data_IF_084456862537
#
_entry.id   IF_084456862537
#
_cell.length_a   1.000
_cell.length_b   1.000
_cell.length_c   1.000
_cell.angle_alpha   90.00
_cell.angle_beta   90.00
_cell.angle_gamma   90.00
#
_symmetry.space_group_name_H-M   'P 1'
#
loop_
_entity.id
_entity.type
_entity.pdbx_description
1 polymer ?
#
# COMPACT_ATOMS: atom_id res chain seq x y z
N UNK A 1 22.10 23.46 26.51
CA UNK A 1 23.04 23.33 25.88
C UNK A 1 22.51 24.25 24.76
N UNK A 2 23.09 25.22 23.93
CA UNK A 2 22.83 26.96 23.26
C UNK A 2 22.29 26.07 22.13
N UNK A 3 21.29 25.90 21.56
CA UNK A 3 21.10 25.29 20.12
C UNK A 3 21.53 26.56 18.89
N UNK A 4 23.06 26.68 18.45
CA UNK A 4 23.07 27.29 17.27
C UNK A 4 22.37 27.82 16.38
N UNK A 5 21.25 28.65 16.13
CA UNK A 5 20.03 28.73 14.93
C UNK A 5 21.65 28.81 13.82
N UNK A 6 21.39 27.91 12.91
CA UNK A 6 22.14 27.77 11.51
C UNK A 6 20.93 28.66 10.67
N UNK A 7 22.13 29.60 10.10
CA UNK A 7 20.93 29.99 8.69
C UNK A 7 22.13 29.84 7.74
N UNK A 8 21.21 29.06 6.55
CA UNK A 8 22.19 28.18 5.57
C UNK A 8 21.48 28.02 4.38
N UNK A 9 21.57 28.46 3.04
CA UNK A 9 20.80 28.01 1.45
C UNK A 9 22.17 27.82 0.58
N UNK A 10 21.90 26.34 0.03
CA UNK A 10 23.28 26.00 -0.55
C UNK A 10 23.33 26.96 -1.87
N UNK A 11 24.80 27.08 -2.79
CA UNK A 11 24.74 28.34 -3.78
C UNK A 11 24.19 27.80 -4.65
N UNK A 12 24.16 26.79 -5.03
CA UNK A 12 23.49 25.92 -6.56
C UNK A 12 22.19 26.02 -6.14
N UNK A 13 21.51 26.36 -5.22
CA UNK A 13 19.98 26.63 -4.80
C UNK A 13 19.61 28.19 -5.36
N UNK A 14 21.02 28.99 -5.05
CA UNK A 14 20.58 30.46 -5.16
C UNK A 14 21.17 30.87 -6.69
N UNK A 15 21.49 29.60 -7.55
CA UNK A 15 22.32 30.21 -8.84
C UNK A 15 21.28 29.20 -9.92
N UNK A 16 22.43 27.93 -10.35
CA UNK A 16 22.06 26.86 -11.18
C UNK A 16 20.33 26.75 -10.37
N UNK A 17 19.84 26.48 -9.53
CA UNK A 17 18.45 26.21 -9.17
C UNK A 17 17.70 27.08 -9.77
N UNK A 18 17.81 28.56 -9.57
CA UNK A 18 17.21 30.14 -10.17
C UNK A 18 17.16 29.91 -12.06
N UNK A 19 18.43 29.56 -12.48
CA UNK A 19 18.58 29.52 -13.45
C UNK A 19 17.85 28.43 -14.56
N UNK A 20 18.24 27.14 -13.92
CA UNK A 20 17.56 26.03 -14.28
C UNK A 20 15.72 25.98 -13.69
N UNK A 21 15.36 26.69 -13.21
CA UNK A 21 13.89 26.77 -12.83
C UNK A 21 12.88 25.96 -11.82
N UNK A 22 14.50 24.91 -11.35
CA UNK A 22 13.92 24.39 -10.02
C UNK A 22 14.02 24.63 -8.38
N UNK A 23 14.07 26.29 -8.55
CA UNK A 23 14.37 26.97 -7.36
C UNK A 23 13.64 28.20 -7.08
N UNK A 24 13.21 28.52 -6.53
CA UNK A 24 11.87 30.02 -6.46
C UNK A 24 13.23 30.60 -6.05
N UNK A 25 12.97 32.24 -7.15
CA UNK A 25 13.23 32.95 -7.45
C UNK A 25 13.78 33.76 -5.94
N UNK A 26 12.81 34.26 -5.14
CA UNK A 26 12.91 34.80 -4.42
C UNK A 26 13.43 34.35 -2.79
N UNK A 27 14.44 34.97 -2.60
CA UNK A 27 15.09 34.83 -1.44
C UNK A 27 14.58 35.20 0.12
N UNK A 28 13.92 35.88 -0.22
CA UNK A 28 13.36 36.58 1.19
C UNK A 28 11.98 35.26 1.76
N UNK A 29 11.59 34.69 2.69
CA UNK A 29 10.93 33.91 2.56
C UNK A 29 9.57 35.13 3.20
N UNK A 30 9.63 36.03 3.77
CA UNK A 30 9.07 36.95 4.17
C UNK A 30 7.83 37.86 3.29
N UNK A 31 8.19 37.92 1.89
CA UNK A 31 7.73 38.30 0.82
C UNK A 31 6.59 37.18 0.15
N UNK A 32 6.74 36.05 0.04
CA UNK A 32 5.76 35.52 0.09
C UNK A 32 4.72 35.12 -0.10
N UNK A 33 3.46 35.07 -0.72
CA UNK A 33 2.29 35.58 -0.53
C UNK A 33 1.70 34.11 0.27
N UNK A 34 1.57 33.43 0.93
CA UNK A 34 1.71 32.05 1.89
C UNK A 34 0.38 31.65 1.86
N UNK A 35 -0.73 32.30 1.62
CA UNK A 35 -2.20 31.83 1.42
C UNK A 35 -2.45 30.65 0.24
N UNK A 36 -2.06 31.00 -1.00
CA UNK A 36 -2.42 29.80 -1.75
C UNK A 36 -1.57 28.66 -1.17
N UNK A 37 -0.22 28.90 -1.31
CA UNK A 37 0.93 27.59 -0.96
C UNK A 37 0.52 27.01 0.24
N UNK A 38 -0.67 27.57 1.80
CA UNK A 38 -0.63 26.68 2.34
C UNK A 38 -2.49 25.78 2.52
N UNK A 39 -2.78 26.27 0.82
CA UNK A 39 -4.33 26.33 0.91
C UNK A 39 -3.81 24.62 -0.42
N UNK A 40 -2.61 24.65 -0.68
CA UNK A 40 -2.19 23.79 -1.70
C UNK A 40 -1.45 22.43 -0.98
N UNK A 41 -1.14 22.98 0.11
CA UNK A 41 -0.17 22.38 0.68
C UNK A 41 -0.56 20.83 1.19
N UNK A 42 0.13 19.85 0.65
CA UNK A 42 -0.47 18.19 1.45
C UNK A 42 -0.14 17.79 3.31
N UNK A 43 0.09 18.55 4.10
CA UNK A 43 0.55 18.84 5.60
C UNK A 43 0.23 20.21 5.94
N UNK A 44 -0.91 20.77 6.54
CA UNK A 44 -0.65 22.11 6.97
C UNK A 44 0.04 22.50 7.90
N UNK A 45 0.73 23.24 7.22
CA UNK A 45 1.82 24.65 8.66
C UNK A 45 1.46 25.70 8.48
N UNK A 46 2.34 26.53 9.54
CA UNK A 46 2.12 27.55 10.55
C UNK A 46 3.28 28.81 9.71
N UNK A 47 2.47 29.84 9.26
CA UNK A 47 3.66 30.60 9.11
C UNK A 47 3.53 32.07 10.16
N UNK A 48 4.68 32.41 10.36
CA UNK A 48 5.26 33.10 11.77
C UNK A 48 5.54 34.44 11.19
N UNK A 49 5.41 35.20 11.33
CA UNK A 49 6.35 36.67 10.85
C UNK A 49 6.94 36.56 9.46
N UNK A 50 6.01 36.21 8.62
CA UNK A 50 6.02 35.73 7.10
C UNK A 50 6.69 34.47 6.73
N UNK A 51 7.51 34.16 7.78
CA UNK A 51 8.39 32.59 7.49
C UNK A 51 7.76 31.40 7.63
N UNK A 52 7.62 29.95 6.49
CA UNK A 52 7.34 28.74 6.90
C UNK A 52 7.79 28.47 7.95
N UNK A 53 6.55 27.53 8.76
CA UNK A 53 7.68 27.27 10.31
C UNK A 53 6.87 25.41 9.50
N UNK A 54 8.40 24.71 9.26
CA UNK A 54 8.83 23.54 9.15
C UNK A 54 7.49 22.44 10.42
N UNK A 55 6.58 21.88 9.84
CA UNK A 55 5.39 21.00 11.24
C UNK A 55 5.96 20.01 11.82
N UNK A 56 7.05 19.75 11.19
CA UNK A 56 8.14 18.67 12.10
C UNK A 56 9.09 19.03 12.99
N UNK A 57 9.73 18.14 13.59
CA UNK A 57 11.22 18.36 14.32
C UNK A 57 11.93 19.42 13.53
N UNK A 58 13.19 20.28 14.58
CA UNK A 58 13.82 20.79 14.01
C UNK A 58 15.13 20.54 13.56
N UNK A 59 15.26 21.11 12.35
CA UNK A 59 16.85 20.30 11.54
C UNK A 59 17.85 20.85 12.15
N UNK A 60 18.40 21.67 12.83
CA UNK A 60 19.21 22.34 13.21
C UNK A 60 19.42 23.46 12.38
N UNK A 61 18.69 23.64 11.04
CA UNK A 61 19.03 25.03 9.96
C UNK A 61 17.67 26.10 9.95
N UNK A 62 17.89 26.92 11.00
CA UNK A 62 16.42 27.68 11.38
C UNK A 62 15.61 28.43 10.11
N UNK A 63 17.15 29.06 9.80
CA UNK A 63 16.89 30.10 8.32
C UNK A 63 17.57 29.14 6.93
N UNK A 64 16.55 30.12 5.64
CA UNK A 64 17.35 29.47 4.63
C UNK A 64 16.53 28.21 3.99
N UNK A 65 16.65 27.60 3.00
CA UNK A 65 16.06 26.45 2.46
C UNK A 65 17.13 25.15 2.29
N UNK A 66 18.31 25.34 3.24
CA UNK A 66 19.27 24.38 3.21
C UNK A 66 19.78 23.73 1.60
N UNK A 67 19.64 22.39 1.04
CA UNK A 67 19.55 22.28 0.18
C UNK A 67 18.50 22.31 -1.42
N UNK A 68 17.46 22.65 -0.46
CA UNK A 68 15.89 22.47 -1.33
C UNK A 68 15.72 23.72 -1.90
N UNK A 69 15.04 23.48 -3.24
CA UNK A 69 14.66 24.59 -4.42
C UNK A 69 13.30 25.21 -3.91
N UNK A 70 12.74 24.83 -3.25
CA UNK A 70 11.16 25.19 -2.94
C UNK A 70 11.24 25.71 -1.13
N UNK A 71 10.58 27.61 -1.21
CA UNK A 71 9.83 27.38 0.36
C UNK A 71 8.97 27.12 0.67
N UNK A 72 9.05 26.11 2.42
CA UNK A 72 8.02 25.55 2.68
C UNK A 72 7.99 24.47 2.30
N UNK A 73 6.30 23.75 1.82
CA UNK A 73 6.87 22.36 1.11
C UNK A 73 6.83 22.39 -0.08
N UNK A 74 7.86 21.36 -0.81
CA UNK A 74 8.07 20.50 -1.59
C UNK A 74 7.28 19.13 -1.07
N UNK A 75 6.19 19.16 -2.38
CA UNK A 75 5.45 17.95 -2.40
C UNK A 75 6.00 17.14 -3.67
N UNK A 76 6.30 15.87 -3.61
CA UNK A 76 6.76 14.35 -4.60
C UNK A 76 5.77 13.74 -4.27
N UNK A 77 6.26 11.98 -5.06
CA UNK A 77 5.25 11.40 -4.54
C UNK A 77 6.49 9.81 -5.24
N UNK A 78 5.86 9.27 -4.78
CA UNK A 78 6.65 7.65 -4.28
C UNK A 78 5.92 6.48 -5.07
N UNK A 79 6.25 5.59 -5.95
CA UNK A 79 5.36 4.58 -6.55
C UNK A 79 6.18 3.55 -5.64
N UNK A 80 4.67 2.57 -4.86
CA UNK A 80 4.73 1.66 -4.23
C UNK A 80 4.35 0.26 -5.24
N UNK A 81 5.22 -0.31 -6.11
CA UNK A 81 4.50 -1.09 -6.43
C UNK A 81 5.65 -2.59 -6.32
N UNK A 82 4.56 -3.85 -5.87
CA UNK A 82 4.41 -4.80 -5.22
C UNK A 82 4.16 -5.82 -6.05
N UNK A 83 4.31 -7.09 -6.04
CA UNK A 83 3.86 -8.07 -6.30
C UNK A 83 4.30 -9.76 -5.57
N UNK A 84 3.41 -10.54 -5.51
CA UNK A 84 3.51 -11.67 -4.76
C UNK A 84 3.99 -12.89 -6.04
N UNK A 85 5.38 -13.65 -5.79
CA UNK A 85 5.40 -14.85 -6.54
C UNK A 85 4.54 -16.27 -6.47
N UNK A 86 4.46 -17.53 -7.03
CA UNK A 86 4.07 -18.47 -6.88
C UNK A 86 4.44 -19.10 -5.30
N UNK A 87 5.28 -18.61 -4.92
CA UNK A 87 5.69 -19.08 -3.68
C UNK A 87 5.16 -18.31 -2.36
N UNK A 88 4.43 -17.04 -2.59
CA UNK A 88 4.15 -16.26 -1.61
C UNK A 88 5.05 -15.37 -1.15
N UNK A 89 6.08 -15.29 -2.04
CA UNK A 89 7.09 -14.17 -1.51
C UNK A 89 6.56 -12.72 -1.98
N UNK A 90 7.15 -11.60 -1.17
CA UNK A 90 6.28 -10.24 -1.98
C UNK A 90 7.73 -9.88 -2.31
N UNK A 91 7.69 -9.31 -3.01
CA UNK A 91 8.87 -8.24 -4.37
C UNK A 91 8.13 -6.81 -4.29
N UNK A 92 8.92 -5.91 -4.63
CA UNK A 92 8.79 -4.55 -4.10
C UNK A 92 10.13 -4.28 -5.59
N UNK A 93 9.68 -2.71 -6.17
CA UNK A 93 10.44 -2.38 -7.38
C UNK A 93 11.06 -0.89 -6.02
N UNK A 94 12.61 -1.28 -6.10
CA UNK A 94 13.34 -0.08 -5.78
C UNK A 94 14.54 0.49 -7.07
N UNK A 95 14.96 1.05 -6.71
CA UNK A 95 16.01 2.04 -7.35
C UNK A 95 17.32 2.61 -6.24
N UNK A 96 18.46 2.29 -7.04
CA UNK A 96 19.38 3.18 -5.84
C UNK A 96 19.47 4.35 -6.91
N UNK A 97 19.68 5.04 -6.29
CA UNK A 97 20.42 6.77 -6.09
C UNK A 97 21.41 6.80 -6.73
N UNK A 98 21.68 8.25 -7.51
CA UNK A 98 22.89 8.66 -7.91
C UNK A 98 23.27 9.42 -6.96
N UNK A 99 22.72 9.80 -6.21
CA UNK A 99 23.32 10.72 -5.22
C UNK A 99 23.89 10.09 -3.84
N UNK A 100 23.96 8.57 -3.88
CA UNK A 100 24.93 7.55 -3.24
C UNK A 100 24.00 7.91 -1.60
N UNK A 101 22.56 8.15 -1.64
CA UNK A 101 21.71 8.17 -0.35
C UNK A 101 21.26 6.83 -0.07
N UNK A 102 21.51 6.04 -0.90
CA UNK A 102 21.00 4.73 -1.24
C UNK A 102 19.72 3.86 -1.91
N UNK A 103 19.11 3.22 -1.63
CA UNK A 103 17.88 2.31 -2.29
C UNK A 103 16.65 3.25 -2.07
N UNK A 104 15.87 3.92 -3.38
CA UNK A 104 14.57 4.24 -2.33
C UNK A 104 13.47 3.37 -2.99
N UNK A 105 12.01 4.06 -3.05
CA UNK A 105 11.27 4.12 -4.22
C UNK A 105 10.99 4.94 -5.03
N UNK A 106 10.76 4.04 -6.37
CA UNK A 106 10.84 5.49 -7.78
C UNK A 106 9.58 6.10 -7.51
N UNK A 107 10.71 7.63 -7.55
CA UNK A 107 9.58 8.90 -7.21
C UNK A 107 10.72 10.19 -7.37
N UNK A 108 9.82 11.13 -7.49
CA UNK A 108 10.66 13.03 -7.63
C UNK A 108 9.18 13.65 -7.63
N UNK A 109 9.22 14.77 -7.99
CA UNK A 109 8.94 16.09 -7.56
C UNK A 109 6.92 16.13 -8.44
N UNK A 110 5.92 16.44 -7.41
CA UNK A 110 4.86 16.67 -8.18
C UNK A 110 4.78 17.83 -8.91
N UNK A 111 4.78 17.90 -10.42
CA UNK A 111 5.08 19.35 -10.97
C UNK A 111 3.31 19.71 -10.99
N UNK A 112 3.49 21.24 -10.82
CA UNK A 112 2.68 22.24 -11.01
C UNK A 112 1.43 21.64 -11.82
N UNK A 113 0.20 21.59 -10.57
CA UNK A 113 -1.08 21.15 -11.19
C UNK A 113 -0.89 19.63 -11.54
N UNK A 114 -0.55 18.81 -11.25
CA UNK A 114 -0.24 17.42 -11.85
C UNK A 114 -0.60 16.61 -10.41
N UNK A 115 -1.70 15.13 -10.64
CA UNK A 115 -2.35 15.15 -9.12
C UNK A 115 -0.82 13.64 -8.53
N UNK A 116 -1.10 13.90 -7.50
CA UNK A 116 0.42 12.91 -6.90
C UNK A 116 0.28 11.64 -7.39
N UNK A 117 -0.93 10.78 -7.69
CA UNK A 117 -0.95 9.51 -7.91
C UNK A 117 0.05 9.13 -9.55
N UNK A 118 -0.97 10.27 -10.60
CA UNK A 118 -0.36 10.44 -11.75
C UNK A 118 1.23 10.67 -11.53
N UNK A 119 1.61 11.79 -11.09
CA UNK A 119 3.20 11.58 -10.55
C UNK A 119 4.08 10.57 -10.03
N UNK A 120 3.48 9.80 -9.27
CA UNK A 120 4.19 8.29 -8.73
C UNK A 120 4.26 7.84 -9.96
N UNK A 121 3.09 7.49 -11.01
CA UNK A 121 3.04 6.73 -12.33
C UNK A 121 4.01 6.79 -13.19
N UNK A 122 4.21 8.42 -13.40
CA UNK A 122 5.65 9.16 -13.93
C UNK A 122 6.63 9.00 -13.74
N UNK A 123 7.31 9.05 -12.68
CA UNK A 123 8.48 8.47 -12.08
C UNK A 123 8.58 6.93 -12.09
N UNK A 124 7.41 6.39 -11.49
CA UNK A 124 7.81 5.21 -12.05
C UNK A 124 8.61 4.64 -13.60
N UNK A 125 7.72 5.27 -13.80
CA UNK A 125 8.12 5.09 -15.72
C UNK A 125 9.82 5.87 -15.94
N UNK A 126 9.52 7.05 -15.58
CA UNK A 126 10.77 7.96 -15.92
C UNK A 126 12.39 6.86 -15.16
N UNK A 127 12.21 6.71 -14.02
CA UNK A 127 13.37 6.04 -13.08
C UNK A 127 13.31 4.48 -13.34
N UNK A 128 12.58 3.41 -13.86
CA UNK A 128 12.61 2.23 -13.73
C UNK A 128 11.90 1.36 -15.75
N UNK A 129 11.57 2.66 -16.22
CA UNK A 129 11.09 2.19 -17.67
C UNK A 129 9.52 0.81 -17.32
N UNK A 130 9.13 1.18 -16.32
CA UNK A 130 8.00 0.31 -16.18
C UNK A 130 6.77 0.84 -16.01
N UNK A 131 6.41 0.40 -17.51
CA UNK A 131 5.06 0.85 -17.32
C UNK A 131 3.62 -0.46 -17.09
N UNK A 132 3.08 -0.07 -16.60
CA UNK A 132 1.94 -0.82 -16.38
C UNK A 132 0.38 -0.51 -17.01
N UNK A 133 -0.44 -2.01 -17.19
CA UNK A 133 -1.47 -1.69 -18.57
C UNK A 133 -2.27 -0.78 -17.54
N UNK A 134 -3.21 -0.31 -18.71
CA UNK A 134 -4.63 0.36 -18.52
C UNK A 134 -5.19 -0.26 -17.71
N UNK A 135 -5.45 0.15 -16.27
CA UNK A 135 -6.51 -0.28 -15.45
C UNK A 135 -5.90 -0.93 -14.22
N UNK A 136 -4.53 -1.15 -14.31
CA UNK A 136 -3.65 -1.21 -12.71
C UNK A 136 -4.15 -0.11 -11.53
N UNK A 137 -4.52 -1.01 -10.73
CA UNK A 137 -5.34 -0.27 -9.89
C UNK A 137 -4.03 0.05 -8.91
N UNK A 138 -4.14 1.58 -8.60
CA UNK A 138 -3.46 2.63 -7.92
C UNK A 138 -4.43 3.70 -6.98
N UNK A 139 -3.50 3.06 -5.78
CA UNK A 139 -4.14 3.38 -4.38
C UNK A 139 -3.10 4.44 -4.29
N UNK A 140 -3.63 6.16 -4.35
CA UNK A 140 -3.04 7.10 -3.07
C UNK A 140 -2.83 6.96 -1.33
N UNK A 141 -1.79 6.90 -0.80
CA UNK A 141 -1.88 6.25 0.42
C UNK A 141 -1.66 8.14 1.04
N UNK A 142 -1.79 8.19 2.51
CA UNK A 142 -2.26 10.01 3.12
C UNK A 142 -0.77 10.38 2.44
N UNK A 143 -1.09 11.51 2.39
CA UNK A 143 0.51 12.38 2.55
C UNK A 143 1.06 12.34 3.79
N UNK A 144 2.71 11.91 3.33
CA UNK A 144 3.37 12.01 4.73
C UNK A 144 4.59 12.96 4.86
N UNK A 145 5.51 13.43 5.69
CA UNK A 145 6.96 14.19 5.74
C UNK A 145 7.82 13.35 5.58
N UNK A 146 8.70 13.56 4.49
CA UNK A 146 9.87 12.75 4.25
C UNK A 146 10.77 13.22 5.43
N UNK A 147 11.53 13.07 6.04
CA UNK A 147 12.63 13.42 6.80
C UNK A 147 13.92 13.64 6.32
N UNK A 148 14.30 14.30 5.32
CA UNK A 148 15.29 14.35 4.16
C UNK A 148 16.21 15.08 5.04
N UNK A 149 17.44 14.89 4.62
CA UNK A 149 18.49 15.08 5.20
C UNK A 149 18.93 16.72 4.37
N UNK A 150 18.52 17.05 3.49
CA UNK A 150 18.34 18.59 2.63
C UNK A 150 17.62 19.38 3.10
N UNK A 151 16.30 19.38 4.20
CA UNK A 151 14.93 19.78 4.54
C UNK A 151 16.23 21.09 5.42
N UNK A 152 15.24 21.90 6.05
CA UNK A 152 15.46 22.79 6.48
C UNK A 152 14.61 23.11 7.05
N UNK A 153 13.82 24.18 8.76
CA UNK A 153 13.01 24.90 9.10
C UNK A 153 11.79 25.72 8.40
N UNK A 154 12.37 26.02 7.36
CA UNK A 154 12.14 27.03 6.03
C UNK A 154 11.59 25.99 5.07
N UNK A 155 12.22 25.27 4.42
CA UNK A 155 11.99 24.50 3.61
C UNK A 155 11.68 22.90 3.95
N UNK A 156 10.94 22.04 3.16
CA UNK A 156 11.08 20.72 4.08
C UNK A 156 10.01 20.00 2.55
N UNK A 157 10.70 18.39 2.59
CA UNK A 157 9.72 17.30 1.60
C UNK A 157 8.53 16.36 2.23
N UNK A 158 7.36 16.55 1.57
CA UNK A 158 6.50 15.95 1.99
C UNK A 158 5.59 15.02 0.21
N UNK A 159 5.67 13.63 0.51
CA UNK A 159 5.84 12.75 -0.07
C UNK A 159 4.12 12.27 0.08
N UNK A 160 3.39 11.66 -1.52
CA UNK A 160 2.14 11.28 -1.79
C UNK A 160 2.59 9.95 -1.85
N UNK A 161 2.55 9.01 -1.31
CA UNK A 161 3.28 7.68 -1.77
C UNK A 161 1.57 6.37 -2.09
N UNK A 162 2.37 6.62 -3.56
CA UNK A 162 0.72 5.28 -4.30
C UNK A 162 1.26 4.12 -4.61
N UNK A 163 0.19 3.29 -4.59
CA UNK A 163 0.55 1.74 -4.21
C UNK A 163 -0.24 1.24 -5.42
N UNK A 164 0.42 0.26 -6.13
CA UNK A 164 -0.06 -0.38 -7.05
C UNK A 164 0.58 -2.34 -6.71
N UNK A 165 -0.71 -3.23 -6.26
CA UNK A 165 0.02 -4.32 -6.01
C UNK A 165 -0.73 -5.15 -7.41
N UNK A 166 0.51 -6.06 -8.35
CA UNK A 166 0.16 -7.27 -9.25
C UNK A 166 -0.13 -8.15 -9.52
N UNK A 167 -0.30 -8.49 -7.86
CA UNK A 167 -1.30 -9.56 -7.40
C UNK A 167 -0.37 -10.90 -7.17
N UNK A 168 -0.53 -12.09 -7.68
CA UNK A 168 0.20 -13.24 -7.93
C UNK A 168 0.47 -13.63 -9.46
N UNK A 169 2.27 -13.68 -9.43
CA UNK A 169 2.48 -13.43 -10.92
C UNK A 169 4.02 -14.22 -11.05
N UNK A 170 4.24 -15.83 -11.48
CA UNK A 170 5.36 -16.04 -11.82
C UNK A 170 6.59 -15.57 -11.48
N UNK A 171 7.40 -16.11 -10.95
CA UNK A 171 8.32 -14.90 -10.53
C UNK A 171 9.71 -14.71 -11.65
N UNK A 172 9.59 -15.19 -12.70
CA UNK A 172 10.35 -15.33 -13.70
C UNK A 172 9.48 -14.16 -15.15
N UNK A 173 8.10 -14.39 -14.80
CA UNK A 173 7.25 -13.17 -15.59
C UNK A 173 7.54 -11.63 -15.16
N UNK A 174 7.77 -11.41 -14.13
CA UNK A 174 8.14 -10.22 -13.36
C UNK A 174 8.36 -9.01 -14.56
N UNK A 175 8.01 -8.13 -14.78
CA UNK A 175 8.02 -7.09 -15.74
C UNK A 175 8.98 -6.47 -15.55
N UNK A 176 10.28 -6.30 -16.52
CA UNK A 176 11.45 -5.70 -16.87
C UNK A 176 11.64 -4.37 -16.04
N UNK A 177 12.86 -4.39 -14.89
CA UNK A 177 13.27 -2.55 -14.71
C UNK A 177 14.52 -2.22 -14.71
N UNK A 178 14.28 -1.49 -15.49
CA UNK A 178 16.00 -0.78 -15.84
C UNK A 178 16.13 0.31 -15.18
N UNK A 179 17.06 0.93 -14.95
CA UNK A 179 17.37 1.89 -14.46
C UNK A 179 17.59 3.21 -15.48
N UNK A 180 17.04 4.61 -15.02
CA UNK A 180 17.41 5.89 -15.88
C UNK A 180 16.68 7.33 -15.15
N UNK A 181 17.24 8.10 -15.90
CA UNK A 181 16.84 9.15 -14.92
C UNK A 181 18.04 9.67 -13.86
N UNK A 182 17.62 9.56 -12.94
CA UNK A 182 18.96 9.80 -11.28
C UNK A 182 19.06 8.65 -10.33
N UNK A 183 18.40 7.46 -11.22
CA UNK A 183 18.37 5.60 -10.60
C UNK A 183 19.99 5.31 -11.91
N UNK A 184 20.49 5.01 -10.23
CA UNK A 184 22.17 4.04 -11.12
C UNK A 184 21.70 3.08 -11.18
N UNK A 185 20.56 2.08 -10.50
CA UNK A 185 20.14 0.67 -10.65
C UNK A 185 18.73 0.66 -10.55
N UNK A 186 17.91 0.05 -11.20
CA UNK A 186 16.73 -0.49 -10.35
C UNK A 186 16.29 -1.80 -10.62
N UNK A 187 15.29 -2.30 -9.64
CA UNK A 187 15.38 -3.94 -9.36
C UNK A 187 14.19 -4.38 -8.67
N UNK A 188 13.57 -5.52 -9.17
CA UNK A 188 12.91 -6.01 -7.93
C UNK A 188 13.43 -6.78 -6.72
N UNK A 189 13.20 -6.30 -5.90
CA UNK A 189 13.78 -7.08 -4.36
C UNK A 189 12.90 -7.47 -3.62
N UNK A 190 13.13 -8.59 -2.97
CA UNK A 190 12.70 -9.66 -2.32
C UNK A 190 12.16 -8.66 -0.52
N UNK A 191 10.79 -8.52 -0.04
CA UNK A 191 10.47 -7.68 0.21
C UNK A 191 9.15 -7.86 0.99
N UNK A 192 9.42 -9.11 1.98
CA UNK A 192 8.19 -10.02 2.72
C UNK A 192 7.94 -9.45 3.68
N UNK A 193 9.29 -8.52 4.24
CA UNK A 193 9.43 -7.54 5.28
C UNK A 193 10.50 -6.42 5.31
N UNK A 194 10.38 -5.26 5.77
CA UNK A 194 11.60 -4.31 5.62
C UNK A 194 12.75 -4.93 6.09
N UNK A 195 12.45 -5.81 6.82
CA UNK A 195 14.05 -6.76 7.78
C UNK A 195 14.26 -7.43 6.31
N UNK A 196 13.73 -8.14 5.18
CA UNK A 196 14.08 -8.70 4.16
C UNK A 196 13.97 -8.17 3.32
N UNK A 197 13.53 -7.15 3.10
CA UNK A 197 13.90 -5.83 2.06
C UNK A 197 15.74 -5.86 2.55
N UNK A 198 15.99 -5.14 3.55
CA UNK A 198 16.78 -4.58 3.91
C UNK A 198 18.13 -5.47 3.22
N UNK A 199 17.98 -6.59 3.97
CA UNK A 199 18.85 -7.53 3.89
C UNK A 199 19.34 -8.15 2.12
N UNK A 200 18.05 -8.36 1.63
CA UNK A 200 18.22 -8.39 -0.03
C UNK A 200 18.75 -7.51 -0.37
N UNK A 201 18.83 -6.23 0.04
CA UNK A 201 19.57 -4.87 -0.64
C UNK A 201 21.39 -4.98 -0.22
N UNK A 202 21.49 -5.01 1.39
CA UNK A 202 23.01 -5.48 1.81
C UNK A 202 23.45 -6.45 1.18
N UNK A 203 22.98 -7.64 0.98
CA UNK A 203 23.46 -8.61 0.31
C UNK A 203 24.03 -9.11 -1.48
N UNK A 204 22.99 -8.43 -2.34
CA UNK A 204 22.66 -8.59 -3.46
C UNK A 204 23.79 -7.40 -4.04
N UNK A 205 23.42 -5.95 -3.27
CA UNK A 205 23.36 -4.99 -4.22
C UNK A 205 24.82 -4.12 -3.47
N UNK A 206 25.15 -4.80 -1.82
CA UNK A 206 26.00 -4.16 -1.55
C UNK A 206 25.24 -2.62 -0.66
N UNK A 207 23.93 -2.26 -0.92
CA UNK A 207 23.51 -1.28 -0.51
C UNK A 207 22.72 -0.90 0.77
N UNK A 208 22.19 -0.23 0.81
CA UNK A 208 21.76 -0.01 2.01
C UNK A 208 19.59 0.97 1.68
N UNK A 209 19.27 1.14 2.40
CA UNK A 209 17.26 1.76 2.32
C UNK A 209 17.77 3.27 2.62
N UNK A 210 17.51 4.20 1.49
CA UNK A 210 17.50 5.53 2.01
C UNK A 210 16.56 5.67 2.92
N UNK A 211 17.62 6.48 3.92
CA UNK A 211 17.05 6.69 5.43
C UNK A 211 15.39 7.24 5.46
N UNK A 212 15.55 8.14 5.01
CA UNK A 212 13.70 8.66 4.80
C UNK A 212 13.04 8.29 4.56
N UNK A 213 13.25 6.80 3.76
CA UNK A 213 12.18 5.68 3.21
C UNK A 213 12.01 4.89 4.60
N UNK A 214 13.19 4.86 5.34
CA UNK A 214 12.35 3.99 6.60
C UNK A 214 11.51 3.69 6.77
N UNK A 215 10.95 5.00 7.30
CA UNK A 215 9.39 4.83 8.66
C UNK A 215 8.32 4.63 6.99
N UNK A 216 8.02 4.74 6.26
CA UNK A 216 7.20 4.81 5.38
C UNK A 216 7.44 3.61 4.67
N UNK A 217 8.59 2.99 4.14
CA UNK A 217 8.64 1.52 4.18
C UNK A 217 8.44 0.03 5.18
N UNK A 218 8.62 0.56 6.49
CA UNK A 218 8.08 -0.28 7.46
C UNK A 218 6.67 -0.23 7.51
N UNK A 219 5.96 0.90 7.63
CA UNK A 219 4.27 0.87 7.82
C UNK A 219 3.68 0.39 6.52
N UNK A 220 4.24 -0.02 5.27
CA UNK A 220 3.82 -0.57 4.25
C UNK A 220 4.45 -2.26 4.25
N UNK A 221 5.47 -2.03 4.65
CA UNK A 221 5.80 -3.89 4.48
C UNK A 221 5.66 -4.59 5.78
N UNK A 222 6.06 -4.02 6.84
CA UNK A 222 5.96 -4.49 8.19
C UNK A 222 4.35 -4.47 8.65
N UNK A 223 3.20 -4.43 8.06
CA UNK A 223 1.85 -4.54 8.47
C UNK A 223 1.44 -5.62 8.34
N UNK A 224 0.79 -6.16 9.89
CA UNK A 224 0.41 -7.55 10.33
C UNK A 224 0.23 -8.09 9.35
N UNK A 225 0.25 -9.51 8.99
CA UNK A 225 0.00 -10.12 7.84
C UNK A 225 -1.04 -11.11 8.24
N UNK A 226 -2.38 -11.20 8.17
CA UNK A 226 -3.74 -11.86 8.46
C UNK A 226 -2.74 -13.24 8.96
N UNK A 227 -3.03 -13.57 10.15
CA UNK A 227 -2.83 -14.67 11.08
C UNK A 227 -3.71 -16.21 10.25
N UNK A 228 -5.10 -15.31 9.90
CA UNK A 228 -6.01 -16.49 8.57
C UNK A 228 -6.49 -15.80 7.33
N UNK A 229 -6.50 -16.30 7.13
CA UNK A 229 -7.25 -15.76 5.49
C UNK A 229 -8.71 -16.44 5.10
N UNK A 230 -9.41 -16.04 5.27
CA UNK A 230 -11.24 -16.67 4.64
C UNK A 230 -11.17 -16.60 2.86
N UNK A 231 -10.38 -17.71 2.65
CA UNK A 231 -10.78 -18.11 1.14
C UNK A 231 -12.55 -18.48 0.67
N UNK A 232 -13.82 -17.68 0.14
CA UNK A 232 -15.13 -17.85 -0.66
C UNK A 232 -14.79 -18.39 -1.75
N UNK A 233 -15.32 -19.70 -1.57
CA UNK A 233 -15.55 -20.24 -3.34
C UNK A 233 -16.28 -20.52 -3.89
N UNK A 234 -16.76 -21.24 -5.38
CA UNK A 234 -17.79 -21.66 -5.73
C UNK A 234 -17.45 -23.24 -6.43
N UNK A 235 -18.45 -24.52 -5.99
CA UNK A 235 -17.48 -26.00 -6.32
C UNK A 235 -18.51 -25.55 -7.87
N UNK A 236 -19.01 -25.17 -8.26
CA UNK A 236 -19.58 -25.00 -9.47
C UNK A 236 -18.82 -24.34 -10.68
N UNK A 237 -17.86 -23.67 -10.24
CA UNK A 237 -16.41 -22.71 -11.29
C UNK A 237 -15.27 -23.73 -11.20
N UNK A 238 -14.70 -24.17 -10.25
CA UNK A 238 -13.22 -24.83 -9.99
C UNK A 238 -13.51 -26.01 -8.54
N UNK A 239 -12.38 -26.65 -8.78
CA UNK A 239 -12.21 -27.34 -7.23
C UNK A 239 -12.00 -26.34 -6.16
N UNK A 240 -11.71 -26.58 -4.77
CA UNK A 240 -11.45 -26.31 -3.76
C UNK A 240 -9.92 -25.88 -4.02
N UNK A 241 -10.25 -23.98 -3.22
CA UNK A 241 -8.65 -24.03 -3.20
C UNK A 241 -7.68 -24.70 -2.37
N UNK A 242 -6.81 -24.27 -2.77
CA UNK A 242 -5.69 -25.19 -1.11
C UNK A 242 -5.69 -24.36 -0.08
N UNK A 243 -6.39 -24.93 1.07
CA UNK A 243 -6.62 -24.91 2.79
C UNK A 243 -6.15 -25.63 3.42
N UNK A 244 -5.49 -25.35 4.38
CA UNK A 244 -5.62 -25.81 5.70
C UNK A 244 -7.13 -26.47 6.09
N UNK A 245 -8.12 -25.79 6.04
CA UNK A 245 -9.30 -26.57 6.31
C UNK A 245 -10.39 -26.21 5.11
N UNK A 246 -10.84 -27.09 4.96
CA UNK A 246 -12.35 -26.63 3.67
C UNK A 246 -13.29 -26.80 4.59
N UNK A 247 -14.23 -25.89 4.05
CA UNK A 247 -16.14 -26.41 4.44
C UNK A 247 -16.91 -26.32 3.54
N UNK A 248 -17.97 -26.94 3.35
CA UNK A 248 -18.71 -26.95 2.05
C UNK A 248 -20.22 -27.15 3.12
N UNK A 249 -20.54 -25.84 2.64
CA UNK A 249 -22.02 -25.34 2.95
C UNK A 249 -23.27 -25.39 2.42
N UNK A 250 -22.87 -26.19 1.38
CA UNK A 250 -23.68 -26.33 -0.13
C UNK A 250 -25.10 -27.21 0.61
N UNK A 251 -25.20 -28.03 1.80
CA UNK A 251 -26.75 -28.33 2.00
C UNK A 251 -26.98 -27.92 3.31
N UNK A 252 -26.13 -27.19 3.82
CA UNK A 252 -26.25 -26.36 5.48
C UNK A 252 -27.11 -25.60 5.64
N UNK A 253 -26.82 -24.36 4.22
CA UNK A 253 -27.77 -22.99 4.39
C UNK A 253 -28.71 -22.63 3.54
N UNK A 254 -29.49 -21.94 3.99
CA UNK A 254 -30.42 -21.77 2.85
C UNK A 254 -30.02 -20.75 1.73
N UNK A 255 -30.27 -21.05 0.31
CA UNK A 255 -30.17 -20.79 -0.66
C UNK A 255 -30.66 -19.30 -1.34
N UNK A 256 -29.97 -18.03 -1.01
CA UNK A 256 -30.44 -16.73 -1.79
C UNK A 256 -31.05 -17.53 -3.26
N UNK A 257 -30.28 -18.20 -4.39
CA UNK A 257 -30.30 -18.14 -5.48
C UNK A 257 -31.50 -18.29 -6.03
N UNK A 258 -32.60 -18.99 -5.76
CA UNK A 258 -33.89 -18.87 -5.94
C UNK A 258 -34.70 -17.67 -6.07
N UNK A 259 -34.26 -17.18 -5.02
CA UNK A 259 -34.94 -15.41 -5.01
C UNK A 259 -34.81 -14.71 -5.39
N UNK A 260 -35.56 -13.90 -6.93
CA UNK A 260 -35.27 -12.95 -7.79
C UNK A 260 -34.45 -11.86 -7.47
N UNK A 261 -35.11 -11.24 -6.02
CA UNK A 261 -34.58 -9.99 -5.31
C UNK A 261 -32.58 -10.08 -5.00
N UNK A 262 -32.34 -11.68 -4.75
CA UNK A 262 -31.44 -12.07 -4.19
C UNK A 262 -30.34 -12.25 -4.99
N UNK A 263 -30.92 -13.24 -6.06
CA UNK A 263 -30.00 -13.72 -6.78
C UNK A 263 -28.90 -13.52 -7.64
N UNK A 264 -29.26 -11.82 -7.67
CA UNK A 264 -27.68 -11.28 -8.58
C UNK A 264 -26.79 -10.37 -7.38
N UNK A 265 -27.46 -10.68 -6.35
CA UNK A 265 -27.15 -9.92 -5.25
C UNK A 265 -25.55 -10.93 -4.73
N UNK A 266 -24.95 -10.37 -3.48
CA UNK A 266 -23.32 -11.12 -3.08
C UNK A 266 -23.94 -11.20 -1.19
N UNK A 267 -23.26 -12.08 -1.07
CA UNK A 267 -22.82 -12.24 0.50
C UNK A 267 -22.34 -11.16 0.98
N UNK A 268 -22.18 -10.03 0.69
CA UNK A 268 -21.49 -8.68 1.26
C UNK A 268 -22.95 -7.98 1.24
N UNK A 269 -24.05 -8.47 0.90
CA UNK A 269 -25.43 -7.27 0.70
C UNK A 269 -26.07 -8.31 1.88
N UNK A 270 -26.75 -7.10 2.96
CA UNK A 270 -27.23 -6.91 4.09
C UNK A 270 -28.80 -8.32 3.98
N UNK A 271 -29.01 -8.01 2.83
CA UNK A 271 -30.83 -8.96 2.92
C UNK A 271 -30.09 -10.57 2.59
N UNK A 272 -28.97 -10.86 1.71
CA UNK A 272 -28.42 -12.21 1.54
C UNK A 272 -27.79 -12.74 3.10
N UNK A 273 -27.04 -11.60 3.48
CA UNK A 273 -26.67 -12.37 4.60
C UNK A 273 -27.24 -12.60 5.83
N UNK A 274 -28.41 -11.64 5.87
CA UNK A 274 -29.38 -11.81 7.23
C UNK A 274 -30.54 -13.39 6.75
N UNK A 275 -30.96 -13.63 5.08
CA UNK A 275 -31.10 -14.85 4.77
C UNK A 275 -30.09 -15.80 5.16
N UNK A 276 -29.28 -15.26 4.77
CA UNK A 276 -28.03 -17.04 4.93
C UNK A 276 -27.66 -17.47 6.94
N UNK A 277 -28.16 -16.42 7.50
CA UNK A 277 -27.41 -16.21 8.85
C UNK A 277 -28.79 -16.81 9.30
N UNK A 278 -29.95 -16.60 9.34
CA UNK A 278 -31.21 -16.87 9.77
C UNK A 278 -31.70 -18.56 9.45
N UNK A 279 -30.75 -19.18 9.01
CA UNK A 279 -30.88 -20.69 8.40
C UNK A 279 -30.33 -21.42 10.04
N UNK A 280 -31.43 -22.53 10.50
CA UNK A 280 -31.07 -22.76 11.62
C UNK A 280 -29.73 -23.52 11.65
N UNK A 281 -28.94 -23.36 12.89
CA UNK A 281 -27.65 -23.49 13.08
C UNK A 281 -26.40 -22.59 12.28
N UNK A 282 -26.55 -21.84 11.34
CA UNK A 282 -25.72 -21.15 10.97
C UNK A 282 -24.62 -20.43 11.72
N UNK A 283 -25.33 -19.87 13.19
CA UNK A 283 -24.48 -19.29 13.99
C UNK A 283 -23.41 -20.32 14.44
N UNK A 284 -24.00 -21.24 15.47
CA UNK A 284 -23.60 -22.41 15.37
C UNK A 284 -22.23 -22.80 14.94
N UNK A 285 -22.96 -22.69 13.33
CA UNK A 285 -21.27 -23.49 12.32
C UNK A 285 -20.46 -22.24 12.45
N UNK A 286 -20.15 -21.16 12.37
CA UNK A 286 -19.75 -19.73 12.29
C UNK A 286 -18.98 -20.39 13.86
N UNK A 287 -19.70 -20.10 15.04
CA UNK A 287 -18.87 -20.13 15.83
C UNK A 287 -18.27 -21.81 16.35
N UNK A 288 -18.07 -22.70 15.74
CA UNK A 288 -17.54 -23.96 15.63
C UNK A 288 -16.64 -23.66 14.66
N UNK A 289 -16.44 -22.90 13.26
CA UNK A 289 -15.44 -22.32 12.74
C UNK A 289 -14.37 -21.86 13.43
N UNK A 290 -15.26 -20.60 13.91
CA UNK A 290 -14.28 -20.12 15.03
C UNK A 290 -13.04 -20.88 16.14
N UNK A 291 -13.98 -21.90 16.77
CA UNK A 291 -13.21 -22.53 17.65
C UNK A 291 -12.13 -23.60 16.84
N UNK A 292 -12.39 -24.08 15.84
CA UNK A 292 -11.60 -24.50 14.93
C UNK A 292 -10.55 -23.93 14.23
N UNK A 293 -10.49 -22.78 13.60
CA UNK A 293 -9.76 -21.60 13.46
C UNK A 293 -8.51 -21.50 15.07
N UNK A 294 -9.22 -21.43 15.84
CA UNK A 294 -8.34 -21.05 17.17
C UNK A 294 -7.29 -22.40 17.12
N UNK A 295 -7.46 -23.49 16.61
CA UNK A 295 -7.05 -24.45 17.64
C UNK A 295 -6.10 -25.00 16.12
N UNK A 296 -6.29 -24.12 14.97
CA UNK A 296 -4.91 -24.33 14.33
C UNK A 296 -4.35 -23.03 14.41
N UNK A 297 -4.42 -22.07 14.86
CA UNK A 297 -3.72 -21.17 14.76
C UNK A 297 -1.94 -22.01 15.43
N UNK A 298 -1.79 -22.11 16.60
CA UNK A 298 -0.67 -22.81 17.41
C UNK A 298 0.28 -23.52 16.80
N UNK A 299 -0.76 -24.33 15.39
CA UNK A 299 -0.17 -25.68 14.87
C UNK A 299 0.49 -25.05 13.07
N UNK A 300 -0.22 -24.26 13.19
CA UNK A 300 0.74 -23.46 11.42
C UNK A 300 1.57 -21.97 11.68
N UNK A 301 2.09 -21.53 13.19
CA UNK A 301 2.58 -20.64 13.26
C UNK A 301 4.14 -20.62 12.53
N UNK A 302 4.43 -21.08 11.60
CA UNK A 302 5.45 -20.87 10.91
C UNK A 302 4.98 -19.77 9.92
N UNK A 303 5.10 -18.54 10.02
CA UNK A 303 5.53 -17.42 8.79
C UNK A 303 4.34 -17.25 7.78
N UNK A 304 3.42 -17.97 7.99
CA UNK A 304 2.31 -18.04 6.94
C UNK A 304 0.90 -18.32 7.58
N UNK A 305 -0.12 -17.51 7.24
CA UNK A 305 -1.92 -17.34 7.42
C UNK A 305 -1.87 -18.94 7.25
N UNK A 306 -3.28 -19.02 8.42
CA UNK A 306 -3.82 -19.94 8.61
C UNK A 306 -5.24 -20.27 7.12
N UNK A 307 -5.21 -21.12 6.41
CA UNK A 307 -6.13 -20.52 5.39
C UNK A 307 -7.78 -21.78 5.69
N UNK A 308 -8.27 -21.15 5.81
CA UNK A 308 -9.86 -21.33 5.50
C UNK A 308 -10.46 -21.32 4.52
N UNK A 309 -10.76 -22.59 3.92
CA UNK A 309 -11.87 -22.53 2.56
C UNK A 309 -13.39 -22.57 2.63
N UNK A 310 -14.25 -21.42 2.31
CA UNK A 310 -15.85 -21.98 2.58
C UNK A 310 -16.30 -22.27 1.14
N UNK A 311 -17.14 -23.24 1.13
CA UNK A 311 -17.34 -23.48 -0.51
C UNK A 311 -19.13 -23.72 -0.42
N UNK A 312 -19.71 -22.89 -1.53
CA UNK A 312 -21.31 -22.96 -1.74
C UNK A 312 -20.89 -23.35 -3.34
N UNK A 313 -22.21 -23.36 -4.05
CA UNK A 313 -22.37 -23.77 -5.49
C UNK A 313 -21.87 -22.87 -6.43
N UNK A 314 -22.49 -21.57 -6.18
CA UNK A 314 -21.74 -20.66 -6.70
C UNK A 314 -20.62 -19.19 -6.61
N UNK A 315 -20.45 -19.80 -5.09
CA UNK A 315 -19.06 -19.09 -4.97
C UNK A 315 -19.62 -17.31 -4.16
N UNK A 316 -20.89 -17.12 -4.38
CA UNK A 316 -21.19 -15.48 -4.43
C UNK A 316 -22.51 -14.94 -2.93
N UNK A 317 -23.09 -16.14 -2.61
CA UNK A 317 -24.08 -15.85 -1.53
C UNK A 317 -23.35 -16.79 0.45
N UNK A 318 -23.61 -18.16 -0.09
CA UNK A 318 -23.42 -18.83 1.13
C UNK A 318 -22.05 -18.73 1.72
N UNK A 319 -21.26 -19.01 1.12
CA UNK A 319 -19.98 -18.91 1.52
C UNK A 319 -19.17 -17.60 1.50
N UNK A 320 -19.59 -16.80 0.13
CA UNK A 320 -19.03 -14.93 1.29
C UNK A 320 -19.58 -14.69 1.98
N UNK A 321 -20.92 -14.64 2.93
CA UNK A 321 -21.72 -14.66 3.91
C UNK A 321 -21.02 -15.21 5.17
N UNK A 322 -20.47 -16.60 5.09
CA UNK A 322 -19.65 -17.52 5.86
C UNK A 322 -18.37 -16.54 6.48
N UNK A 323 -17.73 -16.90 5.20
CA UNK A 323 -16.54 -16.39 5.35
C UNK A 323 -16.28 -14.60 5.80
N UNK A 324 -17.25 -13.55 5.46
CA UNK A 324 -17.13 -12.28 6.49
C UNK A 324 -17.47 -12.78 7.89
N UNK A 325 -18.61 -13.40 7.95
CA UNK A 325 -19.27 -13.64 9.19
C UNK A 325 -18.06 -14.48 10.30
N UNK A 326 -17.11 -15.71 9.72
CA UNK A 326 -16.02 -15.96 10.46
C UNK A 326 -14.46 -14.70 10.59
N UNK A 327 -14.86 -14.26 9.42
CA UNK A 327 -13.62 -12.98 9.83
C UNK A 327 -13.93 -12.13 11.31
N UNK A 328 -15.37 -11.58 11.34
CA UNK A 328 -15.61 -10.61 11.83
C UNK A 328 -15.36 -11.25 13.39
N UNK A 329 -15.64 -12.64 13.61
CA UNK A 329 -15.78 -13.38 14.31
C UNK A 329 -14.22 -13.66 15.11
N UNK A 330 -13.54 -13.50 14.80
CA UNK A 330 -12.18 -13.51 14.87
C UNK A 330 -11.76 -12.34 15.18
N UNK A 331 -11.47 -11.28 14.84
CA UNK A 331 -11.45 -9.76 14.71
C UNK A 331 -12.11 -8.99 16.37
N UNK A 332 -13.29 -10.06 16.60
CA UNK A 332 -13.80 -9.64 17.96
C UNK A 332 -12.88 -10.44 19.01
N UNK A 333 -11.91 -11.46 18.85
CA UNK A 333 -11.01 -12.47 19.67
C UNK A 333 -9.29 -11.67 19.20
N UNK A 334 -9.32 -10.13 18.86
CA UNK A 334 -8.10 -9.59 18.28
C UNK A 334 -7.28 -10.74 17.18
N UNK A 335 -8.15 -11.29 16.62
CA UNK A 335 -7.11 -12.01 15.53
C UNK A 335 -7.07 -11.30 14.19
N UNK A 336 -6.04 -11.29 13.52
CA UNK A 336 -6.29 -10.39 12.19
C UNK A 336 -6.44 -11.33 11.74
N UNK A 337 -7.67 -11.11 10.50
CA UNK A 337 -8.09 -12.48 9.57
C UNK A 337 -8.65 -11.37 8.12
N UNK A 338 -8.55 -12.24 7.40
CA UNK A 338 -8.60 -11.20 5.68
C UNK A 338 -9.64 -12.15 5.10
N UNK A 339 -10.38 -11.55 3.89
CA UNK A 339 -11.25 -12.25 3.08
C UNK A 339 -10.83 -12.19 1.81
N UNK A 340 -11.23 -13.37 1.17
CA UNK A 340 -10.91 -13.76 -0.07
C UNK A 340 -12.05 -14.14 -0.98
N UNK A 341 -12.62 -13.59 -1.80
CA UNK A 341 -13.72 -13.59 -3.14
C UNK A 341 -13.54 -14.63 -4.30
N UNK A 342 -12.67 -15.86 -4.31
CA UNK A 342 -12.62 -15.45 -5.17
C UNK A 342 -12.89 -15.78 -6.57
N UNK A 343 -14.54 -16.05 -6.35
CA UNK A 343 -16.00 -16.25 -7.73
C UNK A 343 -16.66 -15.30 -7.31
N UNK A 344 -16.79 -14.47 -6.49
CA UNK A 344 -17.90 -13.62 -6.51
C UNK A 344 -18.41 -13.00 -7.50
N UNK A 345 -17.05 -12.07 -8.36
CA UNK A 345 -17.21 -11.16 -9.57
C UNK A 345 -17.57 -12.37 -10.92
N UNK A 346 -17.58 -13.76 -10.92
CA UNK A 346 -17.50 -14.75 -11.93
C UNK A 346 -19.11 -14.42 -12.26
N UNK A 347 -19.71 -14.45 -13.48
CA UNK A 347 -20.91 -14.97 -14.25
C UNK A 347 -21.75 -16.07 -12.86
N UNK A 348 -23.30 -15.47 -12.61
CA UNK A 348 -24.22 -16.28 -12.03
C UNK A 348 -24.44 -17.53 -13.21
N UNK A 349 -24.05 -18.88 -12.02
CA UNK A 349 -24.54 -20.02 -12.64
C UNK A 349 -26.34 -20.27 -13.19
N UNK A 350 -26.13 -20.90 -14.26
CA UNK A 350 -27.59 -21.43 -14.26
C UNK A 350 -28.16 -21.91 -13.29
N UNK A 351 -29.68 -22.41 -13.15
CA UNK A 351 -30.44 -22.92 -11.97
C UNK A 351 -30.22 -24.20 -12.08
N UNK A 352 -30.39 -24.99 -13.03
CA UNK A 352 -29.88 -26.29 -13.13
C UNK A 352 -28.47 -26.99 -12.50
N UNK A 353 -27.58 -25.92 -11.80
CA UNK A 353 -26.69 -26.02 -11.72
C UNK A 353 -26.68 -26.42 -9.60
N UNK A 354 -27.53 -25.31 -8.94
CA UNK A 354 -27.92 -25.23 -8.08
C UNK A 354 -28.79 -26.10 -7.62
N UNK A 355 -28.04 -27.63 -7.08
CA UNK A 355 -28.94 -28.84 -6.52
C UNK A 355 -29.04 -28.35 -4.71
#
# INVERSE_FOLDING_TARGET
>A
MSTTTRTYTHPDVLTIGIRDGWADPETDPSRIGWAPRQAAAAIPFAVVDGRPVNPYAPTGIRYGRNELGHWGEQLCADAIVTATDEHGRRWLVMVEREDGHGWALPGGCVDPGEDPAEAAVRELAEETGLHLEEGAHWQPLPARYVPDPRASDEAWMVTVPTRCHLGTVDRAELPAVVAADDAARAAWVRADDYAALAAGLKVVYGGTIFAAHTALLRDVLDQPKPEVIVISFGYGHAIPPKADLTLDVRASLRNPHHDPAMRHRTGLDEVVREHVMTTPGATDTVRFLTLVTLGLLPQISTGRPVRIAIGCVGGRHRSVTLAEALASALGDLAISAATEHRDIAKPVLPKGVHR
#
